data_IF_295778975062
#
_entry.id   IF_295778975062
#
_cell.length_a   1.000
_cell.length_b   1.000
_cell.length_c   1.000
_cell.angle_alpha   90.00
_cell.angle_beta   90.00
_cell.angle_gamma   90.00
#
_symmetry.space_group_name_H-M   'P 1'
#
loop_
_entity.id
_entity.type
_entity.pdbx_description
1 polymer ?
#
# COMPACT_ATOMS: atom_id res chain seq x y z
N UNK A 1 -6.15 22.44 4.83
CA UNK A 1 -6.13 21.45 3.94
C UNK A 1 -5.03 20.61 4.10
N UNK A 2 -5.45 19.30 4.03
CA UNK A 2 -4.41 18.48 4.46
C UNK A 2 -3.24 18.39 2.81
N UNK A 3 -2.16 17.68 2.71
CA UNK A 3 -0.88 18.08 1.57
C UNK A 3 -0.01 16.57 2.37
N UNK A 4 -0.18 15.77 0.95
CA UNK A 4 0.62 14.65 0.72
C UNK A 4 1.98 14.79 -0.23
N UNK A 5 3.10 14.95 -0.55
CA UNK A 5 3.95 15.29 -1.25
C UNK A 5 3.63 14.64 -2.75
N UNK A 6 3.66 13.38 -2.55
CA UNK A 6 3.35 12.32 -3.44
C UNK A 6 2.02 12.53 -4.32
N UNK A 7 0.89 13.41 -3.80
CA UNK A 7 -0.59 13.20 -3.91
C UNK A 7 -0.60 14.72 -4.75
N UNK A 8 0.42 15.80 -4.48
CA UNK A 8 0.59 17.06 -4.92
C UNK A 8 1.39 16.76 -6.59
N UNK A 9 1.99 16.29 -6.22
CA UNK A 9 2.93 15.76 -7.28
C UNK A 9 2.13 14.73 -8.89
N UNK A 10 1.53 14.07 -8.50
CA UNK A 10 0.95 13.44 -9.30
C UNK A 10 -0.39 14.31 -9.98
N UNK A 11 -0.76 15.37 -9.31
CA UNK A 11 -2.48 16.54 -9.24
C UNK A 11 -1.61 17.27 -10.30
N UNK A 12 -0.24 17.87 -9.99
CA UNK A 12 0.27 18.80 -10.46
C UNK A 12 0.60 18.20 -12.34
N UNK A 13 1.31 17.35 -12.27
CA UNK A 13 1.72 16.90 -13.57
C UNK A 13 0.61 17.13 -14.43
N UNK A 14 -0.51 16.24 -13.90
CA UNK A 14 -1.78 16.55 -14.66
C UNK A 14 -2.45 17.95 -14.58
N UNK A 15 -2.21 19.14 -13.98
CA UNK A 15 -2.65 20.44 -13.72
C UNK A 15 -1.20 21.27 -15.10
N UNK A 16 -0.25 20.59 -14.79
CA UNK A 16 1.01 21.19 -15.90
C UNK A 16 0.67 20.93 -16.85
N UNK A 17 -0.01 19.94 -17.73
CA UNK A 17 -0.17 19.11 -18.49
C UNK A 17 0.53 18.41 -19.08
N UNK A 18 1.58 17.88 -18.21
CA UNK A 18 2.71 16.51 -18.12
C UNK A 18 2.06 15.11 -18.45
N UNK A 19 0.92 15.33 -17.86
CA UNK A 19 0.04 13.99 -18.18
C UNK A 19 -1.49 14.44 -18.71
N UNK A 20 -1.81 13.53 -19.68
CA UNK A 20 -3.22 13.49 -19.94
C UNK A 20 -3.95 12.43 -18.99
N UNK A 21 -4.93 12.46 -18.74
CA UNK A 21 -6.17 11.80 -17.69
C UNK A 21 -7.19 11.99 -18.66
N UNK A 22 -8.14 10.34 -18.22
CA UNK A 22 -9.59 10.36 -19.08
C UNK A 22 -10.47 11.02 -18.10
N UNK A 23 -11.81 11.56 -18.26
CA UNK A 23 -12.24 12.35 -17.76
C UNK A 23 -12.80 11.45 -16.02
N UNK A 24 -12.90 10.38 -15.75
CA UNK A 24 -12.88 10.00 -14.87
C UNK A 24 -11.67 10.00 -13.48
N UNK A 25 -10.41 9.76 -13.91
CA UNK A 25 -9.43 10.67 -13.29
C UNK A 25 -9.26 11.71 -12.98
N UNK A 26 -9.85 13.03 -13.89
CA UNK A 26 -10.06 14.04 -13.79
C UNK A 26 -11.25 14.38 -12.90
N UNK A 27 -12.50 13.42 -13.16
CA UNK A 27 -13.78 13.56 -11.75
C UNK A 27 -13.13 13.66 -10.43
N UNK A 28 -12.64 12.33 -10.32
CA UNK A 28 -11.32 12.06 -9.32
C UNK A 28 -10.66 12.75 -8.30
N UNK A 29 -10.06 13.92 -8.92
CA UNK A 29 -8.95 14.86 -8.65
C UNK A 29 -9.86 15.69 -8.54
N UNK A 30 -10.92 16.24 -9.04
CA UNK A 30 -11.92 17.30 -8.64
C UNK A 30 -12.48 16.64 -6.74
N UNK A 31 -12.92 15.56 -6.95
CA UNK A 31 -13.57 15.20 -5.77
C UNK A 31 -13.23 15.10 -4.60
N UNK A 32 -11.62 14.60 -4.51
CA UNK A 32 -10.49 14.57 -3.34
C UNK A 32 -10.32 15.98 -2.90
N UNK A 33 -10.31 17.15 -4.04
CA UNK A 33 -9.76 18.50 -3.72
C UNK A 33 -10.74 19.19 -3.21
N UNK A 34 -12.06 19.18 -3.62
CA UNK A 34 -12.90 20.00 -2.83
C UNK A 34 -13.65 19.26 -1.56
N UNK A 35 -13.77 17.63 -1.30
CA UNK A 35 -14.48 16.71 -0.34
C UNK A 35 -13.63 16.12 0.71
N UNK A 36 -12.41 15.87 0.24
CA UNK A 36 -10.93 15.27 1.31
C UNK A 36 -9.88 16.13 1.84
N UNK A 37 -8.73 16.99 0.58
CA UNK A 37 -8.03 17.51 1.07
C UNK A 37 -8.23 18.51 1.58
N UNK A 38 -9.51 19.59 1.80
CA UNK A 38 -10.33 20.68 2.39
C UNK A 38 -10.29 20.19 3.89
N UNK A 39 -10.05 18.56 4.44
CA UNK A 39 -11.00 17.94 5.63
C UNK A 39 -10.22 18.44 6.40
N UNK A 40 -10.16 18.61 7.54
CA UNK A 40 -9.38 18.66 9.27
C UNK A 40 -9.25 17.57 10.38
N UNK A 41 -10.03 16.76 9.94
CA UNK A 41 -10.09 15.23 10.56
C UNK A 41 -9.73 14.20 9.93
N UNK A 42 -8.69 14.24 8.46
CA UNK A 42 -8.26 13.58 8.14
C UNK A 42 -6.78 13.73 7.87
N UNK A 43 -5.78 12.61 8.00
CA UNK A 43 -4.18 13.11 7.78
C UNK A 43 -3.51 11.60 7.13
N UNK A 44 -2.42 12.05 6.19
CA UNK A 44 -1.87 11.26 5.86
C UNK A 44 -0.24 10.76 6.59
N UNK A 45 -0.72 9.58 7.07
CA UNK A 45 0.52 8.47 7.67
C UNK A 45 1.63 8.94 6.67
N UNK A 46 2.26 9.87 6.61
CA UNK A 46 3.91 10.52 6.39
C UNK A 46 4.73 9.34 6.04
N UNK A 47 5.44 8.69 7.37
CA UNK A 47 5.98 7.83 8.00
C UNK A 47 5.72 6.70 6.77
N UNK A 48 4.34 5.66 7.07
CA UNK A 48 4.30 4.81 6.67
C UNK A 48 4.47 5.02 4.89
N UNK A 49 3.67 5.66 4.63
CA UNK A 49 3.88 6.18 3.18
C UNK A 49 5.09 6.10 2.55
N UNK A 50 6.29 6.91 3.11
CA UNK A 50 7.56 6.63 2.58
C UNK A 50 8.34 5.31 3.20
N UNK A 51 7.89 4.33 4.12
CA UNK A 51 8.18 3.47 4.38
C UNK A 51 7.83 2.29 3.42
N UNK A 52 6.77 2.15 2.78
CA UNK A 52 6.40 1.37 1.81
C UNK A 52 6.47 1.63 0.26
N UNK A 53 7.24 3.14 0.54
CA UNK A 53 7.53 3.51 -0.94
C UNK A 53 8.97 2.97 -0.82
N UNK A 54 9.87 3.21 0.15
CA UNK A 54 11.23 2.78 -0.15
C UNK A 54 11.46 1.18 0.02
N UNK A 55 10.17 0.44 1.07
CA UNK A 55 10.41 -0.98 1.04
C UNK A 55 10.09 -1.12 -0.76
N UNK A 56 8.84 -1.08 -1.10
CA UNK A 56 8.66 -1.44 -2.77
C UNK A 56 9.99 -1.05 -3.57
N UNK A 57 10.30 0.04 -3.62
CA UNK A 57 11.29 0.46 -4.48
C UNK A 57 12.81 -0.29 -4.39
N UNK A 58 13.29 -0.60 -2.58
CA UNK A 58 14.51 -1.95 -2.75
C UNK A 58 14.23 -3.04 -3.01
N UNK A 59 12.72 -3.47 -2.79
CA UNK A 59 12.88 -5.08 -2.93
C UNK A 59 11.88 -5.45 -4.36
N UNK A 60 11.08 -4.86 -4.91
CA UNK A 60 10.17 -4.91 -6.54
C UNK A 60 11.25 -3.85 -7.46
N UNK A 61 10.46 -2.92 -7.32
CA UNK A 61 10.70 -1.86 -8.86
C UNK A 61 10.56 -0.65 -8.46
N UNK A 62 10.95 0.62 -9.65
CA UNK A 62 10.84 1.72 -9.17
C UNK A 62 9.37 2.38 -9.42
N UNK A 63 8.97 2.91 -8.55
CA UNK A 63 6.93 3.37 -8.48
C UNK A 63 7.18 4.45 -9.46
N UNK A 64 5.86 4.21 -10.59
CA UNK A 64 5.51 5.43 -10.58
C UNK A 64 5.02 6.45 -10.29
N UNK A 65 4.71 7.42 -10.42
CA UNK A 65 4.27 9.22 -9.86
C UNK A 65 2.30 8.51 -9.22
N UNK A 66 2.20 7.40 -10.13
CA UNK A 66 0.52 7.09 -9.58
C UNK A 66 0.49 6.03 -9.01
N UNK A 67 1.64 5.63 -8.55
CA UNK A 67 1.82 4.55 -7.71
C UNK A 67 1.54 4.81 -6.83
N UNK A 68 2.70 5.99 -6.45
CA UNK A 68 3.01 6.99 -4.91
C UNK A 68 1.89 7.40 -5.03
N UNK A 69 0.62 7.96 -5.68
CA UNK A 69 -0.24 9.01 -5.80
C UNK A 69 -1.17 7.93 -4.91
N UNK A 70 -1.37 6.20 -5.19
CA UNK A 70 -2.19 5.16 -5.02
C UNK A 70 -1.88 4.71 -3.27
N UNK A 71 -0.67 4.65 -2.98
CA UNK A 71 0.36 4.12 -1.70
C UNK A 71 -0.67 5.22 -0.82
N UNK A 72 -0.39 6.81 -1.27
CA UNK A 72 -0.21 7.49 -0.10
C UNK A 72 -2.11 7.55 0.11
N UNK A 73 -2.84 7.18 -0.32
CA UNK A 73 -4.48 6.50 0.27
C UNK A 73 -4.67 5.78 0.23
N UNK A 74 -3.74 4.97 0.49
CA UNK A 74 -4.09 3.57 1.61
C UNK A 74 -3.57 3.61 2.45
N UNK A 75 -2.92 4.82 3.05
CA UNK A 75 -2.61 5.38 4.90
C UNK A 75 -2.99 6.88 4.62
N UNK A 76 -4.44 6.82 4.02
CA UNK A 76 -4.89 8.39 4.53
C UNK A 76 -5.78 7.89 5.84
N UNK A 77 -6.20 8.24 6.49
CA UNK A 77 -6.35 8.12 7.97
C UNK A 77 -7.76 8.69 8.79
N UNK A 78 -8.85 8.91 8.75
CA UNK A 78 -9.55 9.48 9.81
C UNK A 78 -9.37 9.52 10.97
N UNK A 79 -9.43 10.31 11.29
CA UNK A 79 -9.76 10.82 13.20
C UNK A 79 -10.92 11.04 13.68
N UNK A 80 -11.84 10.42 14.31
CA UNK A 80 -13.20 10.58 14.89
C UNK A 80 -13.16 10.28 16.40
N UNK A 81 -13.84 10.85 17.51
CA UNK A 81 -14.36 10.29 18.57
C UNK A 81 -15.34 9.01 18.56
N UNK A 82 -15.09 8.71 19.25
CA UNK A 82 -16.06 7.57 19.88
C UNK A 82 -17.48 7.87 20.74
N UNK A 83 -18.37 7.59 19.68
CA UNK A 83 -19.55 8.21 20.29
C UNK A 83 -20.14 8.15 22.01
N UNK A 84 -19.67 6.90 22.31
CA UNK A 84 -19.99 6.46 23.48
C UNK A 84 -18.68 6.38 24.96
N UNK A 85 -17.44 6.07 24.27
CA UNK A 85 -16.11 6.13 25.09
C UNK A 85 -15.31 7.76 25.17
N UNK A 86 -16.00 8.62 24.12
CA UNK A 86 -15.72 9.91 23.77
C UNK A 86 -13.83 9.68 23.33
N UNK A 87 -13.30 8.51 23.40
CA UNK A 87 -11.50 8.02 22.98
C UNK A 87 -11.71 8.56 21.41
N UNK A 88 -10.50 8.71 21.33
CA UNK A 88 -10.10 9.20 19.44
C UNK A 88 -9.68 7.90 19.39
N UNK A 89 -10.49 7.34 18.00
CA UNK A 89 -10.41 6.47 16.97
C UNK A 89 -9.89 6.52 15.65
N UNK A 90 -8.76 5.98 15.10
CA UNK A 90 -8.16 6.66 14.15
C UNK A 90 -8.29 5.30 13.65
N UNK A 91 -9.00 5.37 11.76
CA UNK A 91 -9.25 4.53 11.22
C UNK A 91 -8.84 4.74 9.55
N UNK A 92 -8.46 3.68 8.44
CA UNK A 92 -8.40 4.14 7.32
C UNK A 92 -9.60 4.86 6.66
N UNK A 93 -9.09 5.67 6.40
CA UNK A 93 -10.30 6.23 5.64
C UNK A 93 -11.12 5.77 4.55
N UNK A 94 -10.24 5.20 3.49
CA UNK A 94 -10.70 4.65 2.22
C UNK A 94 -10.38 3.06 2.72
N UNK A 95 -11.85 2.08 2.85
CA UNK A 95 -11.56 0.60 3.14
C UNK A 95 -11.58 -0.38 1.87
N UNK A 96 -12.12 0.58 0.64
CA UNK A 96 -12.06 0.07 0.00
C UNK A 96 -11.49 0.66 -1.72
N UNK A 97 -10.80 -0.19 -2.17
CA UNK A 97 -10.16 0.65 -3.77
C UNK A 97 -10.74 -0.47 -4.80
N UNK A 98 -11.01 0.58 -5.60
CA UNK A 98 -11.16 0.14 -7.43
C UNK A 98 -10.25 0.68 -8.20
N UNK A 99 -9.27 -0.02 -8.53
CA UNK A 99 -8.16 0.22 -9.52
C UNK A 99 -8.60 -0.31 -10.92
N UNK A 100 -8.61 0.07 -11.66
CA UNK A 100 -8.38 -0.22 -13.37
C UNK A 100 -7.64 0.29 -13.90
N UNK A 101 -6.32 -1.39 -14.59
CA UNK A 101 -5.14 -0.60 -15.00
C UNK A 101 -5.17 -1.49 -16.18
N UNK A 102 -4.53 -1.13 -17.13
CA UNK A 102 -4.28 -2.25 -18.67
C UNK A 102 -3.08 -3.18 -18.08
N UNK A 103 -3.09 -4.26 -18.97
CA UNK A 103 -1.79 -4.63 -19.32
C UNK A 103 -0.77 -4.16 -19.09
N UNK A 104 0.49 -4.27 -17.83
CA UNK A 104 1.95 -3.51 -18.21
C UNK A 104 2.26 -2.79 -17.29
N UNK A 105 1.18 -2.47 -16.55
CA UNK A 105 1.12 -1.02 -16.11
C UNK A 105 1.53 -1.21 -14.57
N UNK A 106 1.81 -2.45 -14.40
CA UNK A 106 2.47 -2.77 -12.86
C UNK A 106 1.69 -2.96 -11.80
N UNK A 107 0.50 -3.52 -12.11
CA UNK A 107 -0.82 -3.81 -11.39
C UNK A 107 -0.77 -5.31 -10.01
N UNK A 108 0.34 -6.43 -10.70
CA UNK A 108 0.92 -7.21 -9.84
C UNK A 108 1.72 -6.96 -8.84
N UNK A 109 2.84 -6.49 -9.58
CA UNK A 109 4.07 -5.59 -8.46
C UNK A 109 3.70 -4.67 -7.46
N UNK A 110 2.77 -3.77 -7.65
CA UNK A 110 2.12 -2.58 -7.13
C UNK A 110 1.39 -3.52 -5.24
N UNK A 111 0.35 -4.82 -5.61
CA UNK A 111 -0.03 -5.61 -5.13
C UNK A 111 0.92 -6.29 -4.27
N UNK A 112 1.35 -6.82 -4.75
CA UNK A 112 2.70 -7.65 -4.34
C UNK A 112 3.27 -7.13 -2.99
N UNK A 113 3.65 -5.90 -3.60
CA UNK A 113 4.61 -4.98 -2.58
C UNK A 113 3.93 -4.46 -1.68
N UNK A 114 2.72 -3.95 -1.90
CA UNK A 114 1.91 -3.61 -0.40
C UNK A 114 1.24 -5.01 0.19
N UNK A 115 0.95 -5.88 -0.23
CA UNK A 115 0.84 -7.03 0.35
C UNK A 115 1.82 -7.64 1.30
N UNK A 116 2.89 -7.38 1.04
CA UNK A 116 4.11 -8.14 1.85
C UNK A 116 4.59 -6.62 2.13
N UNK A 117 4.42 -5.56 2.36
CA UNK A 117 4.76 -4.30 3.26
C UNK A 117 3.41 -4.77 4.40
N UNK A 118 2.75 -5.25 4.36
CA UNK A 118 1.38 -5.10 5.81
C UNK A 118 2.20 -6.48 6.28
N UNK A 119 2.64 -7.02 6.32
CA UNK A 119 3.00 -8.69 6.95
C UNK A 119 4.30 -7.68 8.01
N UNK A 120 4.81 -6.46 7.63
CA UNK A 120 6.26 -5.99 8.20
C UNK A 120 5.87 -4.70 9.54
N UNK A 121 6.80 -4.93 10.23
CA UNK A 121 6.29 -4.21 11.56
C UNK A 121 6.65 -2.41 10.91
N UNK A 122 6.92 -2.07 10.19
CA UNK A 122 6.88 -0.94 9.03
C UNK A 122 5.18 -0.49 8.75
N UNK A 123 4.42 -1.54 8.90
CA UNK A 123 2.75 -1.57 8.80
C UNK A 123 1.81 -1.46 10.50
N UNK A 124 2.81 -1.56 11.32
CA UNK A 124 2.57 -1.64 12.50
C UNK A 124 1.73 -2.59 13.05
N UNK A 125 0.78 -2.99 12.56
CA UNK A 125 -0.72 -3.85 12.65
C UNK A 125 -0.27 -5.48 13.08
N UNK A 126 -0.41 -6.08 14.34
CA UNK A 126 -0.11 -7.32 15.03
C UNK A 126 -1.47 -8.07 14.48
N UNK A 127 -0.70 -9.35 13.99
CA UNK A 127 -1.79 -10.45 13.55
C UNK A 127 -2.87 -10.08 12.16
N UNK A 128 -1.90 -8.79 11.09
CA UNK A 128 -2.63 -8.79 10.03
C UNK A 128 -2.97 -9.87 9.04
N UNK A 129 -3.91 -9.88 8.45
CA UNK A 129 -3.98 -11.32 7.56
C UNK A 129 -4.22 -10.64 6.11
N UNK A 130 -3.94 -11.13 5.15
CA UNK A 130 -3.79 -11.03 3.88
C UNK A 130 -3.71 -11.72 2.95
N UNK A 131 -4.75 -11.73 1.97
CA UNK A 131 -5.44 -12.62 1.59
C UNK A 131 -5.72 -12.26 -0.04
N UNK A 132 -5.21 -12.79 -1.33
CA UNK A 132 -4.66 -12.78 -2.64
C UNK A 132 -6.09 -13.57 -3.53
N UNK A 133 -7.07 -13.08 -4.32
CA UNK A 133 -8.42 -13.69 -4.58
C UNK A 133 -8.05 -13.47 -5.71
N UNK A 134 -8.25 -14.74 -6.86
CA UNK A 134 -8.02 -14.01 -8.40
C UNK A 134 -8.87 -15.13 -9.05
N UNK A 135 -9.29 -15.07 -10.15
CA UNK A 135 -10.06 -15.94 -11.06
C UNK A 135 -9.59 -17.17 -11.63
N UNK A 136 -8.45 -17.63 -11.17
CA UNK A 136 -7.32 -19.08 -11.33
C UNK A 136 -6.58 -18.87 -10.54
N UNK A 137 -5.83 -20.38 -9.42
CA UNK A 137 -5.12 -20.74 -8.97
C UNK A 137 -3.72 -20.12 -9.66
N UNK A 138 -3.56 -20.01 -10.02
CA UNK A 138 -2.07 -19.87 -11.18
C UNK A 138 -2.04 -17.99 -11.11
N UNK A 139 -3.21 -17.32 -11.73
CA UNK A 139 -3.09 -16.06 -11.13
C UNK A 139 -3.04 -15.50 -9.73
N UNK A 140 -3.55 -16.45 -8.53
CA UNK A 140 -3.63 -16.00 -7.05
C UNK A 140 -1.73 -16.30 -7.04
N UNK A 141 -1.41 -17.68 -7.60
CA UNK A 141 -0.45 -17.65 -7.00
C UNK A 141 0.97 -16.63 -7.51
N UNK A 142 0.91 -15.77 -8.73
CA UNK A 142 1.90 -15.06 -9.03
C UNK A 142 2.04 -14.15 -8.19
N UNK A 143 1.37 -13.12 -7.29
CA UNK A 143 1.47 -12.43 -6.55
C UNK A 143 2.26 -13.50 -5.15
N UNK A 144 1.58 -14.77 -4.47
CA UNK A 144 2.51 -15.27 -3.89
C UNK A 144 4.01 -15.54 -3.95
N UNK A 145 4.18 -15.84 -5.22
CA UNK A 145 5.39 -16.10 -5.87
C UNK A 145 6.30 -15.09 -5.93
N UNK A 146 5.65 -13.73 -6.42
CA UNK A 146 6.36 -12.66 -6.45
C UNK A 146 7.34 -12.06 -5.26
N UNK A 147 6.27 -12.57 -3.95
CA UNK A 147 6.54 -12.17 -2.47
C UNK A 147 7.81 -12.99 -1.91
N UNK A 148 7.15 -14.15 -2.42
CA UNK A 148 8.07 -15.37 -1.64
C UNK A 148 9.83 -15.01 -2.73
N UNK A 149 9.95 -15.13 -3.67
CA UNK A 149 10.88 -14.76 -4.29
C UNK A 149 11.57 -13.59 -3.89
N UNK A 150 11.33 -12.40 -3.95
CA UNK A 150 11.67 -11.07 -3.04
C UNK A 150 12.60 -11.53 -1.69
N UNK A 151 11.73 -12.31 -1.08
CA UNK A 151 12.20 -12.20 0.07
C UNK A 151 13.08 -13.66 0.51
N UNK A 152 12.99 -14.57 -0.39
CA UNK A 152 14.33 -15.64 -1.52
C UNK A 152 15.63 -14.80 -1.41
N UNK A 153 15.25 -14.26 -2.63
CA UNK A 153 16.64 -13.46 -3.15
C UNK A 153 17.46 -12.04 -2.61
N UNK A 154 17.04 -11.68 -1.24
CA UNK A 154 17.28 -10.69 -0.11
C UNK A 154 17.41 -11.48 0.95
N UNK A 155 17.76 -13.04 1.24
CA UNK A 155 18.01 -13.70 2.45
C UNK A 155 16.88 -13.15 3.46
N UNK A 156 15.68 -13.04 3.71
CA UNK A 156 15.01 -12.07 4.69
C UNK A 156 13.61 -13.53 5.16
N UNK A 157 14.36 -14.46 5.02
CA UNK A 157 13.65 -15.85 6.03
C UNK A 157 14.68 -16.66 6.78
N UNK A 158 13.59 -17.29 7.38
CA UNK A 158 14.49 -18.26 8.68
C UNK A 158 15.68 -19.07 7.73
N UNK A 159 16.53 -19.51 8.31
CA UNK A 159 17.33 -20.65 7.50
C UNK A 159 18.26 -21.04 8.92
N UNK A 160 18.85 -21.98 8.09
CA UNK A 160 19.79 -22.91 8.89
C UNK A 160 21.00 -21.68 8.94
N UNK A 161 21.55 -21.89 10.63
CA UNK A 161 22.76 -20.69 10.69
C UNK A 161 22.25 -19.00 10.73
N UNK A 162 20.70 -18.57 10.21
CA UNK A 162 20.21 -17.52 10.60
C UNK A 162 18.91 -17.12 11.73
N UNK A 163 18.85 -16.90 12.57
CA UNK A 163 18.28 -17.30 13.61
C UNK A 163 17.44 -15.39 13.58
N UNK A 164 18.26 -14.67 13.46
CA UNK A 164 17.10 -13.06 12.89
C UNK A 164 16.73 -13.18 11.30
N UNK A 165 15.38 -13.09 11.15
CA UNK A 165 15.17 -12.87 9.95
C UNK A 165 13.95 -12.13 9.97
N UNK A 166 13.17 -11.05 9.80
CA UNK A 166 12.11 -10.74 9.11
C UNK A 166 10.89 -11.19 9.21
N UNK A 167 11.38 -12.45 8.52
CA UNK A 167 9.95 -13.53 7.64
C UNK A 167 10.31 -15.36 8.07
N UNK A 168 9.19 -15.75 8.15
CA UNK A 168 8.85 -17.19 7.73
C UNK A 168 8.04 -17.12 6.87
N UNK A 169 8.75 -18.19 5.52
CA UNK A 169 8.04 -18.69 4.23
C UNK A 169 8.05 -20.05 4.26
N UNK A 170 6.68 -20.51 4.05
CA UNK A 170 6.60 -21.82 3.31
C UNK A 170 6.35 -21.80 1.79
N UNK A 171 5.56 -23.15 1.56
CA UNK A 171 5.14 -23.27 -0.42
C UNK A 171 3.60 -22.52 -0.10
N UNK A 172 2.99 -22.21 0.92
CA UNK A 172 1.33 -22.03 0.83
C UNK A 172 1.50 -20.78 2.03
N UNK A 173 2.26 -20.28 2.68
CA UNK A 173 2.36 -19.17 3.71
C UNK A 173 3.43 -18.35 3.86
N UNK A 174 3.26 -17.11 4.37
CA UNK A 174 4.34 -16.12 4.65
C UNK A 174 4.28 -15.35 5.92
N UNK A 175 4.45 -15.83 6.46
CA UNK A 175 4.55 -14.90 7.74
C UNK A 175 5.36 -13.78 8.29
N UNK A 176 5.57 -12.44 8.42
CA UNK A 176 5.88 -11.58 9.29
C UNK A 176 6.21 -11.56 10.77
N UNK A 177 7.42 -12.50 11.08
CA UNK A 177 7.63 -12.57 12.92
C UNK A 177 7.23 -11.89 13.47
N UNK A 178 7.86 -10.39 13.25
CA UNK A 178 7.45 -9.47 14.42
C UNK A 178 6.22 -9.33 14.80
N UNK A 179 5.01 -8.85 14.26
CA UNK A 179 3.83 -8.96 13.87
C UNK A 179 3.09 -9.91 14.21
N UNK A 180 3.51 -11.54 13.91
CA UNK A 180 2.45 -12.26 13.70
C UNK A 180 1.15 -12.24 12.72
N UNK A 181 1.90 -11.80 11.34
CA UNK A 181 0.91 -11.19 10.24
C UNK A 181 1.61 -12.17 9.18
N UNK A 182 0.10 -12.93 8.25
CA UNK A 182 -0.02 -13.89 7.90
C UNK A 182 -0.41 -13.26 5.99
#
# INVERSE_FOLDING_TARGET
MITNRHVNFYINQYKNGEIILNKERVDLIHHLEKNILSRNDVFFDEEKIENCIKFTEKGYFPLQPFQKFIIAFVFLFLKQEDEYTGESIITPYFKQFFITLGRGGGKNGLISALTNFFLTPFHGIKKYDVSVVANSEDQAKVSFKEVYDMITDNDLFIKKGRKSAPFRRTRTEIEGLETQSI
#
